data_IF_643892112657
#
_entry.id   IF_643892112657
#
_cell.length_a   1.000
_cell.length_b   1.000
_cell.length_c   1.000
_cell.angle_alpha   90.00
_cell.angle_beta   90.00
_cell.angle_gamma   90.00
#
_symmetry.space_group_name_H-M   'P 1'
#
loop_
_entity.id
_entity.type
_entity.pdbx_description
1 polymer ?
#
# COMPACT_ATOMS: atom_id res chain seq x y z
N UNK A 1 -7.28 39.37 8.34
CA UNK A 1 -7.04 39.63 7.11
C UNK A 1 -8.23 39.29 6.04
N UNK A 2 -8.43 39.90 5.21
CA UNK A 2 -9.09 39.78 4.11
C UNK A 2 -9.06 40.07 2.63
N UNK A 3 -8.63 38.85 2.15
CA UNK A 3 -7.61 38.89 0.81
C UNK A 3 -8.42 37.80 -0.03
N UNK A 4 -7.80 38.23 -1.75
CA UNK A 4 -9.11 37.59 -2.48
C UNK A 4 -8.11 36.39 -2.47
N UNK A 5 -9.06 35.44 -2.44
CA UNK A 5 -8.19 33.64 -2.44
C UNK A 5 -7.61 33.66 -3.87
N UNK A 6 -6.14 32.83 -3.94
CA UNK A 6 -5.86 32.78 -5.05
C UNK A 6 -4.38 31.61 -4.84
N UNK A 7 -4.07 31.68 -5.91
CA UNK A 7 -2.78 30.61 -5.48
C UNK A 7 -2.10 30.31 -4.33
N UNK A 8 -1.59 29.41 -4.09
CA UNK A 8 -0.65 29.14 -2.70
C UNK A 8 0.44 30.20 -2.20
N UNK A 9 0.82 30.95 -1.78
CA UNK A 9 2.00 31.53 -1.49
C UNK A 9 3.68 30.90 -0.99
N UNK A 10 4.20 31.51 -0.79
CA UNK A 10 5.54 30.88 -0.26
C UNK A 10 5.46 30.76 1.20
N UNK A 11 5.08 31.09 2.03
CA UNK A 11 4.71 30.39 3.45
C UNK A 11 4.30 29.64 3.65
N UNK A 12 2.79 29.37 2.62
CA UNK A 12 1.92 28.36 2.64
C UNK A 12 2.43 27.31 2.13
N UNK A 13 3.28 27.57 0.93
CA UNK A 13 4.09 26.28 0.21
C UNK A 13 5.10 25.22 1.26
N UNK A 14 6.16 26.56 2.27
CA UNK A 14 7.15 25.83 3.31
C UNK A 14 6.09 25.14 4.21
N UNK A 15 5.45 26.04 4.91
CA UNK A 15 4.76 25.25 5.93
C UNK A 15 4.05 24.13 5.45
N UNK A 16 3.44 23.76 4.67
CA UNK A 16 3.30 22.64 4.13
C UNK A 16 4.62 21.38 4.47
N UNK A 17 5.55 21.97 3.60
CA UNK A 17 6.73 21.31 3.14
C UNK A 17 7.10 20.71 4.44
N UNK A 18 7.10 21.76 5.36
CA UNK A 18 7.78 21.22 7.01
C UNK A 18 6.66 20.57 7.65
N UNK A 19 5.67 20.28 7.68
CA UNK A 19 4.68 19.19 7.97
C UNK A 19 5.06 18.03 7.26
N UNK A 20 5.19 17.97 6.09
CA UNK A 20 5.26 17.04 5.11
C UNK A 20 6.53 16.27 5.63
N UNK A 21 7.94 17.03 6.23
CA UNK A 21 9.02 16.23 6.01
C UNK A 21 8.88 15.72 7.50
N UNK A 22 8.16 16.43 8.75
CA UNK A 22 7.80 15.68 10.04
C UNK A 22 6.79 14.40 9.79
N UNK A 23 6.33 14.63 8.52
CA UNK A 23 5.55 12.96 8.91
C UNK A 23 5.60 11.92 8.03
N UNK A 24 7.17 12.27 6.80
CA UNK A 24 7.46 11.48 6.20
C UNK A 24 8.42 10.30 6.85
N UNK A 25 9.13 10.39 8.13
CA UNK A 25 10.07 8.93 8.54
C UNK A 25 8.94 8.62 9.61
N UNK A 26 7.64 8.70 9.77
CA UNK A 26 6.79 7.80 10.10
C UNK A 26 5.53 7.08 9.04
N UNK A 27 5.63 7.55 8.01
CA UNK A 27 4.38 6.85 7.03
C UNK A 27 5.13 5.30 6.83
N UNK A 28 3.59 4.91 6.05
CA UNK A 28 4.40 3.31 5.89
C UNK A 28 4.69 3.28 4.32
N UNK A 29 5.73 2.09 4.42
CA UNK A 29 6.02 1.92 3.15
C UNK A 29 4.92 1.75 1.64
N UNK A 30 5.03 1.73 0.49
CA UNK A 30 4.24 1.62 -0.36
C UNK A 30 3.75 0.29 -0.51
N UNK A 31 4.72 -0.57 0.30
CA UNK A 31 4.22 -2.22 0.39
C UNK A 31 3.10 -2.36 1.03
N UNK A 32 3.28 -1.66 2.26
CA UNK A 32 2.39 -1.67 3.25
C UNK A 32 1.12 -1.34 3.23
N UNK A 33 1.70 0.12 2.52
CA UNK A 33 0.09 0.65 2.37
C UNK A 33 -0.04 1.30 0.73
N UNK A 34 -0.60 1.20 -0.07
CA UNK A 34 -0.06 1.42 -1.43
C UNK A 34 -0.98 2.50 -2.13
N UNK A 35 -1.08 3.61 -1.21
CA UNK A 35 -1.83 4.67 -1.19
C UNK A 35 -1.18 5.79 -1.44
N UNK A 36 -1.39 6.61 -2.72
CA UNK A 36 -1.16 7.96 -3.04
C UNK A 36 -1.95 8.85 -1.63
N UNK A 37 -1.53 9.59 -0.52
CA UNK A 37 -1.58 10.02 0.71
C UNK A 37 -1.88 11.63 -0.16
N UNK A 38 -3.10 11.93 -0.11
CA UNK A 38 -2.84 13.72 -0.03
C UNK A 38 -3.65 14.45 1.28
N UNK A 39 -2.38 15.14 1.90
CA UNK A 39 -3.26 15.53 3.23
C UNK A 39 -3.72 17.27 2.39
N UNK A 40 -4.54 18.24 3.15
CA UNK A 40 -5.03 19.64 2.78
C UNK A 40 -5.18 20.09 4.39
N UNK A 41 -4.53 20.68 5.09
CA UNK A 41 -4.68 21.81 6.14
C UNK A 41 -5.22 22.86 5.99
N UNK A 42 -6.40 23.37 5.85
CA UNK A 42 -7.13 24.29 6.20
C UNK A 42 -6.99 25.31 7.51
N UNK A 43 -6.69 26.54 7.31
CA UNK A 43 -6.00 27.10 8.81
C UNK A 43 -7.05 28.10 8.89
N UNK A 44 -8.23 27.91 9.43
CA UNK A 44 -9.66 28.53 10.11
C UNK A 44 -9.33 29.55 11.23
N UNK A 45 -7.79 29.37 12.02
CA UNK A 45 -7.35 30.13 12.91
C UNK A 45 -6.21 30.49 13.33
N UNK A 46 -5.37 31.37 13.15
CA UNK A 46 -4.03 31.29 14.05
C UNK A 46 -3.95 32.66 14.66
N UNK A 47 -2.85 32.04 15.82
CA UNK A 47 -2.31 32.79 16.65
C UNK A 47 -1.40 32.10 17.52
N UNK A 48 -0.11 31.96 16.28
CA UNK A 48 0.52 30.76 16.88
C UNK A 48 1.29 30.13 15.67
N UNK A 49 1.71 29.11 15.48
CA UNK A 49 2.77 28.36 14.38
C UNK A 49 1.53 27.12 13.64
N UNK A 50 1.28 27.75 12.70
CA UNK A 50 0.05 27.26 11.74
C UNK A 50 0.80 26.40 10.83
N UNK A 51 2.34 25.96 11.41
CA UNK A 51 2.98 24.93 10.58
C UNK A 51 3.08 23.47 11.80
N UNK A 52 3.09 23.84 13.14
CA UNK A 52 2.97 22.45 13.84
C UNK A 52 1.50 22.10 14.16
N UNK A 53 0.81 23.48 13.68
CA UNK A 53 -0.79 22.79 13.85
C UNK A 53 -1.16 21.55 12.96
N UNK A 54 -0.67 22.07 11.69
CA UNK A 54 -1.08 21.66 10.34
C UNK A 54 -0.28 20.12 10.52
N UNK A 55 0.75 19.56 11.03
CA UNK A 55 2.08 18.58 11.45
C UNK A 55 0.92 17.46 12.52
N UNK A 56 0.32 18.25 13.54
CA UNK A 56 -1.00 17.64 14.23
C UNK A 56 -1.89 17.31 13.61
N UNK A 57 -2.76 17.83 13.27
CA UNK A 57 -4.20 17.75 12.64
C UNK A 57 -3.58 16.84 11.39
N UNK A 58 -2.81 16.90 10.63
CA UNK A 58 -2.25 15.91 9.51
C UNK A 58 -2.25 14.62 10.13
N UNK A 59 -1.45 14.24 10.94
CA UNK A 59 -1.11 13.19 12.05
C UNK A 59 -2.81 12.56 12.64
N UNK A 60 -3.38 13.51 13.03
CA UNK A 60 -4.71 12.78 13.47
C UNK A 60 -5.61 12.38 12.12
N UNK A 61 -5.97 12.87 11.04
CA UNK A 61 -6.12 12.85 9.56
C UNK A 61 -5.89 11.29 8.81
N UNK A 62 -4.65 11.19 9.36
CA UNK A 62 -4.17 10.48 8.79
C UNK A 62 -4.57 8.68 9.27
N UNK A 63 -4.27 9.28 10.83
CA UNK A 63 -4.79 7.81 11.34
C UNK A 63 -6.29 8.04 11.20
N UNK A 64 -6.91 8.58 11.29
CA UNK A 64 -8.33 8.74 11.38
C UNK A 64 -8.69 8.28 9.71
N UNK A 65 -7.85 8.52 8.77
CA UNK A 65 -8.39 7.43 7.24
C UNK A 65 -8.02 6.40 7.66
N UNK A 66 -7.52 5.95 8.46
CA UNK A 66 -6.97 4.33 8.44
C UNK A 66 -5.36 3.94 7.95
N UNK A 67 -4.16 5.30 7.74
CA UNK A 67 -3.27 5.24 7.38
C UNK A 67 -2.41 4.32 9.13
N UNK A 68 -1.20 3.52 8.32
CA UNK A 68 -1.16 2.95 9.63
C UNK A 68 0.64 3.50 9.63
N UNK A 69 0.24 4.77 10.17
CA UNK A 69 1.56 5.20 10.45
C UNK A 69 2.80 4.95 12.07
N UNK A 70 3.83 4.23 11.73
CA UNK A 70 4.55 3.81 12.44
C UNK A 70 4.40 4.35 14.28
N UNK A 71 4.31 5.81 14.03
CA UNK A 71 3.73 6.52 15.74
C UNK A 71 3.43 7.66 15.28
N UNK A 72 2.66 8.27 15.69
CA UNK A 72 2.08 9.39 16.31
C UNK A 72 3.42 10.72 16.11
N UNK A 73 3.06 12.11 15.39
CA UNK A 73 3.72 13.17 15.98
C UNK A 73 3.15 14.24 15.84
N UNK A 74 3.61 14.79 16.97
CA UNK A 74 3.42 15.89 16.89
C UNK A 74 4.43 17.23 16.98
N UNK A 75 4.49 18.43 16.72
CA UNK A 75 5.03 19.71 16.63
C UNK A 75 4.69 20.67 17.74
N UNK A 76 6.05 21.35 18.15
CA UNK A 76 5.44 22.92 19.15
C UNK A 76 6.88 23.77 18.63
N UNK A 77 6.00 24.66 18.44
CA UNK A 77 6.55 26.43 18.41
C UNK A 77 7.04 26.31 19.45
N UNK A 78 8.35 26.61 19.76
CA UNK A 78 9.67 27.38 20.41
C UNK A 78 10.03 29.10 20.40
N UNK A 79 9.89 29.74 20.88
CA UNK A 79 10.93 30.89 21.12
C UNK A 79 11.77 31.30 21.84
N UNK A 80 13.05 32.10 21.57
CA UNK A 80 14.78 32.32 22.72
C UNK A 80 14.38 33.93 22.34
N UNK A 81 14.44 34.35 23.42
CA UNK A 81 14.48 35.93 23.80
C UNK A 81 16.20 36.17 24.74
N UNK A 82 16.87 36.94 24.19
CA UNK A 82 17.74 37.28 24.70
C UNK A 82 18.60 38.83 25.32
N UNK A 83 18.59 38.54 26.59
CA UNK A 83 18.73 40.02 27.36
C UNK A 83 20.16 40.05 27.79
N UNK A 84 20.98 40.67 27.58
CA UNK A 84 22.41 40.41 27.82
C UNK A 84 23.02 39.02 27.69
N UNK A 85 23.52 38.44 28.70
CA UNK A 85 24.04 37.10 28.76
C UNK A 85 22.79 36.23 29.20
N UNK A 86 21.52 36.86 29.51
CA UNK A 86 20.26 35.95 29.75
C UNK A 86 19.70 35.58 28.74
N UNK A 87 19.03 33.91 28.57
CA UNK A 87 18.56 33.73 27.57
C UNK A 87 17.00 33.33 27.92
N UNK A 88 16.12 33.18 27.51
CA UNK A 88 14.69 32.62 28.12
C UNK A 88 14.31 32.10 26.43
N UNK A 89 13.99 30.84 27.10
CA UNK A 89 13.39 29.72 25.71
C UNK A 89 11.95 29.48 26.14
N UNK A 90 11.07 30.18 25.10
CA UNK A 90 9.34 30.01 25.13
C UNK A 90 9.04 28.83 24.76
N UNK A 91 7.78 28.31 25.51
CA UNK A 91 7.01 27.44 24.71
C UNK A 91 5.68 27.49 24.15
N UNK A 92 5.28 27.13 23.03
CA UNK A 92 4.19 27.81 22.23
C UNK A 92 3.83 29.11 22.14
N UNK A 93 5.05 29.45 21.17
CA UNK A 93 4.79 30.80 20.76
C UNK A 93 3.62 31.84 20.63
N UNK A 94 3.10 33.04 20.68
CA UNK A 94 2.20 33.66 19.84
C UNK A 94 2.88 34.20 19.19
N UNK A 95 1.96 34.59 17.93
CA UNK A 95 3.21 35.66 16.89
C UNK A 95 2.77 36.78 17.22
N UNK A 96 3.08 37.36 18.73
CA UNK A 96 3.72 38.59 19.07
C UNK A 96 5.13 38.05 20.32
N UNK A 97 4.84 37.11 20.70
CA UNK A 97 6.61 36.70 20.86
C UNK A 97 7.20 36.18 19.90
N UNK A 98 6.99 35.47 19.01
CA UNK A 98 7.52 35.52 17.42
C UNK A 98 8.53 36.52 16.88
N UNK A 99 7.37 37.59 16.46
CA UNK A 99 7.45 39.08 15.98
C UNK A 99 9.08 39.45 17.24
N UNK A 100 8.51 39.35 18.49
CA UNK A 100 9.64 40.07 19.38
C UNK A 100 10.72 39.15 19.68
N UNK A 101 10.69 38.15 19.88
CA UNK A 101 11.58 37.32 19.83
C UNK A 101 12.86 37.07 19.11
N UNK A 102 14.39 36.14 19.45
CA UNK A 102 15.55 36.68 18.73
C UNK A 102 15.91 35.22 18.14
N UNK A 103 15.08 34.25 18.33
CA UNK A 103 15.09 33.27 17.16
C UNK A 103 13.71 32.33 16.99
N UNK A 104 13.20 31.92 16.80
CA UNK A 104 12.27 30.86 16.45
C UNK A 104 12.48 29.73 15.61
N UNK A 105 11.90 28.85 16.44
CA UNK A 105 12.35 27.49 16.10
C UNK A 105 11.23 26.43 16.29
N UNK A 106 11.19 25.47 15.34
CA UNK A 106 9.81 24.22 15.13
C UNK A 106 10.17 23.28 15.28
N UNK A 107 10.02 22.07 16.15
CA UNK A 107 10.46 20.93 16.49
C UNK A 107 9.34 20.09 16.67
N UNK A 108 9.34 18.99 15.56
CA UNK A 108 8.60 17.89 15.65
C UNK A 108 9.49 16.55 15.69
N UNK A 109 7.98 15.41 16.18
CA UNK A 109 8.38 14.51 16.28
C UNK A 109 7.74 13.64 17.15
N UNK A 110 7.96 12.39 17.36
CA UNK A 110 7.27 10.96 18.26
C UNK A 110 7.97 10.99 19.35
N UNK A 111 7.40 10.13 20.34
CA UNK A 111 7.21 10.01 21.39
C UNK A 111 9.16 9.75 22.16
N UNK A 112 10.07 8.93 20.63
CA UNK A 112 10.59 8.16 20.27
C UNK A 112 12.35 9.23 19.83
N UNK A 113 11.63 10.18 19.27
CA UNK A 113 12.72 10.69 18.82
C UNK A 113 12.08 12.45 17.74
N UNK A 114 12.82 12.82 17.35
CA UNK A 114 12.70 14.27 16.39
C UNK A 114 12.46 13.61 15.18
N UNK A 115 11.54 14.14 14.28
CA UNK A 115 10.90 14.12 12.94
C UNK A 115 11.42 15.19 12.28
N UNK A 116 11.25 16.36 12.65
CA UNK A 116 11.96 17.09 11.69
C UNK A 116 12.58 18.45 13.11
N UNK A 117 13.27 19.82 12.28
CA UNK A 117 13.44 20.70 12.93
C UNK A 117 13.72 21.87 12.05
N UNK A 118 13.39 23.11 12.16
CA UNK A 118 13.13 24.03 11.52
C UNK A 118 13.44 25.24 12.81
N UNK A 119 14.54 26.02 12.22
CA UNK A 119 15.12 27.25 12.85
C UNK A 119 15.31 28.48 12.50
N UNK A 120 15.25 29.52 12.33
CA UNK A 120 15.51 30.92 12.05
C UNK A 120 15.92 32.06 12.81
N UNK A 121 16.70 32.38 12.84
CA UNK A 121 17.71 32.95 13.46
C UNK A 121 17.84 34.39 13.71
N UNK A 122 17.09 35.32 13.92
CA UNK A 122 17.47 36.80 14.34
C UNK A 122 18.34 37.63 14.57
N UNK A 123 19.51 36.62 15.35
CA UNK A 123 20.36 36.96 16.00
C UNK A 123 21.57 36.38 15.30
N UNK A 124 23.11 36.86 15.73
CA UNK A 124 24.05 36.05 15.40
C UNK A 124 24.80 35.96 16.84
N UNK A 125 25.46 34.46 16.84
CA UNK A 125 26.65 34.26 18.01
C UNK A 125 25.08 33.50 18.87
N UNK A 126 24.59 32.62 18.72
CA UNK A 126 24.06 31.58 19.85
C UNK A 126 24.93 30.95 20.35
N UNK A 127 25.21 30.16 21.83
CA UNK A 127 26.00 29.52 21.70
C UNK A 127 25.42 27.79 21.88
N UNK A 128 26.48 26.79 20.99
CA UNK A 128 25.37 25.90 20.57
C UNK A 128 24.67 25.17 22.20
N UNK A 129 25.27 25.23 23.29
CA UNK A 129 24.88 24.41 24.44
C UNK A 129 23.32 25.49 24.14
N UNK A 130 23.15 26.78 24.46
CA UNK A 130 21.93 27.41 24.66
C UNK A 130 20.85 26.41 23.56
N UNK A 131 21.04 26.43 22.46
CA UNK A 131 20.07 25.92 21.08
C UNK A 131 20.46 24.33 21.83
N UNK A 132 21.04 23.65 22.25
CA UNK A 132 20.64 22.25 22.88
C UNK A 132 19.77 22.28 23.84
N UNK A 133 19.54 23.01 25.34
CA UNK A 133 19.12 23.04 26.01
C UNK A 133 17.49 23.79 25.60
N UNK A 134 17.47 24.36 24.36
CA UNK A 134 16.17 25.23 23.96
C UNK A 134 15.65 23.62 22.97
N UNK A 135 15.94 23.24 22.15
CA UNK A 135 15.68 21.27 21.29
C UNK A 135 15.09 20.53 22.62
N UNK A 136 15.95 20.56 23.67
CA UNK A 136 15.71 19.62 25.02
C UNK A 136 14.02 20.33 26.10
N UNK A 137 14.55 21.62 25.85
CA UNK A 137 12.98 21.86 26.16
C UNK A 137 11.73 21.83 25.27
N UNK A 138 11.65 21.60 24.29
CA UNK A 138 11.31 21.28 23.72
C UNK A 138 9.87 20.02 23.68
N UNK A 139 11.27 19.49 24.26
CA UNK A 139 10.47 17.46 24.61
C UNK A 139 9.20 17.64 25.30
N UNK A 140 9.33 18.31 26.83
CA UNK A 140 8.08 18.29 27.54
C UNK A 140 6.83 18.60 26.72
N UNK A 141 6.63 19.61 26.10
CA UNK A 141 5.57 20.56 25.30
C UNK A 141 5.33 19.74 24.06
N UNK A 142 6.08 19.25 23.42
CA UNK A 142 5.58 18.25 22.32
C UNK A 142 4.99 16.96 22.94
N UNK A 143 5.55 16.72 23.73
CA UNK A 143 5.01 15.39 24.61
C UNK A 143 3.59 15.85 25.14
N UNK A 144 3.23 16.64 25.69
CA UNK A 144 1.87 17.37 26.05
C UNK A 144 0.99 17.10 25.03
N UNK A 145 1.46 18.20 23.97
CA UNK A 145 0.37 18.15 22.63
C UNK A 145 0.17 16.80 22.35
N UNK A 146 1.51 15.58 22.34
CA UNK A 146 0.83 13.99 21.33
C UNK A 146 -0.15 13.44 22.28
N UNK A 147 0.42 13.72 24.03
CA UNK A 147 -0.83 13.14 24.91
C UNK A 147 -1.89 13.50 24.64
N UNK A 148 -2.27 14.97 24.31
CA UNK A 148 -3.61 15.10 23.96
C UNK A 148 -4.34 14.39 22.69
N UNK A 149 -3.11 14.63 21.67
CA UNK A 149 -3.75 13.70 20.22
C UNK A 149 -4.51 12.94 20.39
N UNK A 150 -3.49 11.65 21.19
CA UNK A 150 -4.03 10.36 21.29
C UNK A 150 -4.99 10.13 21.96
N UNK A 151 -5.51 11.05 23.19
CA UNK A 151 -6.61 10.78 24.04
C UNK A 151 -7.80 11.23 22.81
N UNK A 152 -7.19 11.63 21.75
CA UNK A 152 -8.84 11.84 20.79
C UNK A 152 -8.53 10.47 19.90
N UNK A 153 -7.12 10.09 19.50
CA UNK A 153 -7.57 9.29 18.10
C UNK A 153 -5.60 8.24 19.02
N UNK A 154 -6.34 7.32 19.51
CA UNK A 154 -5.24 6.59 20.29
C UNK A 154 -4.46 5.79 19.41
N UNK A 155 -5.00 5.12 18.19
CA UNK A 155 -3.83 4.68 17.09
C UNK A 155 -4.82 4.77 15.50
N UNK A 156 -4.27 4.71 14.58
CA UNK A 156 -4.96 4.69 12.92
C UNK A 156 -6.09 3.61 13.21
N UNK A 157 -7.13 4.14 12.39
CA UNK A 157 -8.35 3.37 12.54
C UNK A 157 -7.88 1.81 11.40
N UNK A 158 -8.67 0.92 12.21
CA UNK A 158 -8.23 -0.41 11.37
C UNK A 158 -8.90 -0.53 9.97
N UNK A 159 -10.00 -0.06 9.74
CA UNK A 159 -11.02 0.33 8.72
C UNK A 159 -10.63 1.30 7.70
N UNK A 160 -10.50 1.45 6.42
CA UNK A 160 -10.49 2.68 5.66
C UNK A 160 -11.97 2.88 5.48
N UNK A 161 -12.10 4.30 5.10
CA UNK A 161 -13.54 4.70 4.72
C UNK A 161 -13.78 4.12 3.49
N UNK A 162 -15.41 3.82 3.79
CA UNK A 162 -15.85 2.62 2.68
C UNK A 162 -16.11 2.93 1.34
N UNK A 163 -16.24 4.57 1.30
CA UNK A 163 -15.71 5.31 0.18
C UNK A 163 -14.36 5.48 -0.32
N UNK A 164 -13.59 5.19 0.12
CA UNK A 164 -11.64 5.18 0.01
C UNK A 164 -11.66 4.24 -1.25
N UNK A 165 -11.15 4.33 -2.49
CA UNK A 165 -10.37 2.72 -3.25
C UNK A 165 -9.92 2.34 -2.03
N UNK A 166 -10.40 0.75 -2.54
CA UNK A 166 -10.02 -0.25 -1.74
C UNK A 166 -8.67 -0.87 -3.19
N UNK A 167 -7.65 -1.56 -2.46
CA UNK A 167 -6.36 -1.53 -3.22
C UNK A 167 -5.83 -3.30 -2.42
N UNK A 168 -5.82 -4.04 -3.67
CA UNK A 168 -5.43 -5.66 -3.41
C UNK A 168 -4.50 -5.80 -3.95
N UNK A 169 -3.61 -6.47 -3.95
CA UNK A 169 -2.55 -7.19 -4.33
C UNK A 169 -2.33 -8.39 -4.76
N UNK A 170 -2.10 -8.52 -5.42
CA UNK A 170 -1.50 -10.30 -6.36
C UNK A 170 -0.48 -10.32 -7.15
N UNK A 171 0.22 -10.93 -6.65
CA UNK A 171 1.71 -11.78 -6.93
C UNK A 171 1.79 -12.99 -7.55
N UNK A 172 2.38 -12.94 -9.09
CA UNK A 172 2.03 -14.09 -10.31
C UNK A 172 3.54 -13.95 -10.35
N UNK A 173 3.42 -15.09 -11.76
CA UNK A 173 4.69 -15.48 -12.35
C UNK A 173 4.95 -14.29 -13.32
N UNK A 174 6.30 -13.70 -13.42
CA UNK A 174 6.59 -12.38 -14.45
C UNK A 174 6.15 -13.42 -15.90
N UNK A 175 7.11 -14.63 -16.14
CA UNK A 175 6.25 -15.15 -17.73
C UNK A 175 4.76 -14.98 -18.02
N UNK A 176 3.49 -14.98 -17.28
CA UNK A 176 2.25 -14.82 -17.63
C UNK A 176 1.86 -13.13 -17.40
N UNK A 177 2.44 -12.36 -17.38
CA UNK A 177 2.58 -11.09 -17.45
C UNK A 177 2.06 -10.48 -18.82
N UNK A 178 2.25 -11.19 -20.56
CA UNK A 178 1.94 -10.91 -20.99
C UNK A 178 0.64 -11.46 -21.25
N UNK A 179 0.01 -12.50 -21.27
CA UNK A 179 -1.22 -13.33 -20.86
C UNK A 179 -2.14 -12.47 -20.21
N UNK A 180 -1.84 -11.69 -18.81
CA UNK A 180 -2.89 -11.18 -18.51
C UNK A 180 -3.09 -9.33 -18.92
N UNK A 181 -2.07 -8.67 -19.62
CA UNK A 181 -2.07 -7.96 -20.76
C UNK A 181 -2.75 -8.22 -21.53
N UNK A 182 -2.78 -9.10 -22.47
CA UNK A 182 -2.73 -9.57 -23.31
C UNK A 182 -1.96 -8.76 -24.96
N UNK A 183 -2.59 -9.23 -26.49
CA UNK A 183 -1.71 -8.40 -27.74
C UNK A 183 -2.14 -6.83 -27.49
N UNK A 184 -1.18 -6.28 -27.33
CA UNK A 184 -1.50 -4.64 -27.02
C UNK A 184 -2.86 -3.98 -25.95
N UNK A 185 -2.65 -4.65 -25.34
CA UNK A 185 -3.24 -4.49 -23.92
C UNK A 185 -5.08 -5.04 -23.82
N UNK A 186 -5.01 -5.77 -24.92
CA UNK A 186 -6.72 -5.74 -25.34
C UNK A 186 -7.68 -6.89 -24.24
N UNK A 187 -7.11 -7.45 -23.22
CA UNK A 187 -7.08 -8.36 -22.18
C UNK A 187 -7.14 -7.05 -20.76
N UNK A 188 -6.44 -6.74 -20.65
CA UNK A 188 -6.47 -6.08 -19.31
C UNK A 188 -7.40 -4.56 -19.53
N UNK A 189 -7.43 -3.96 -20.87
CA UNK A 189 -8.53 -2.92 -21.32
C UNK A 189 -10.41 -3.90 -20.93
N UNK A 190 -10.09 -5.22 -21.95
CA UNK A 190 -11.41 -5.96 -21.35
C UNK A 190 -11.73 -5.54 -19.99
N UNK A 191 -11.23 -6.16 -18.92
CA UNK A 191 -11.16 -6.30 -17.39
C UNK A 191 -11.23 -5.25 -16.88
N UNK A 192 -10.88 -4.28 -17.85
CA UNK A 192 -10.59 -2.80 -16.52
C UNK A 192 -12.25 -1.97 -17.25
N UNK A 193 -12.44 -2.74 -18.52
CA UNK A 193 -13.81 -2.08 -18.83
C UNK A 193 -15.03 -2.48 -18.17
N UNK A 194 -15.16 -4.56 -18.30
CA UNK A 194 -16.48 -4.80 -17.47
C UNK A 194 -16.12 -4.45 -15.60
N UNK A 195 -15.17 -4.74 -15.60
CA UNK A 195 -15.11 -4.43 -13.55
C UNK A 195 -15.27 -3.25 -13.43
N UNK A 196 -14.57 -2.17 -14.30
CA UNK A 196 -14.48 -0.36 -13.46
C UNK A 196 -13.10 -0.88 -12.79
N UNK A 197 -12.35 -1.69 -12.87
CA UNK A 197 -11.37 -1.67 -11.60
C UNK A 197 -10.26 -1.08 -12.23
N UNK A 198 -9.46 -0.47 -11.90
CA UNK A 198 -8.16 0.12 -11.98
C UNK A 198 -7.03 -1.00 -12.12
N UNK A 199 -6.35 -1.36 -12.96
CA UNK A 199 -4.83 -2.44 -13.07
C UNK A 199 -3.77 -2.29 -13.05
N UNK A 200 -2.98 -1.87 -12.49
CA UNK A 200 -1.56 -1.64 -12.55
C UNK A 200 -0.61 -2.91 -12.31
N UNK A 201 0.68 -2.96 -13.38
CA UNK A 201 1.05 -4.59 -13.76
C UNK A 201 2.62 -3.82 -13.24
N UNK A 202 3.22 -4.46 -12.36
CA UNK A 202 4.87 -4.36 -12.41
C UNK A 202 5.34 -5.37 -13.24
N UNK A 203 6.67 -5.20 -13.59
CA UNK A 203 7.62 -6.34 -14.38
C UNK A 203 8.12 -7.21 -13.85
N UNK A 204 8.02 -7.04 -12.31
CA UNK A 204 8.20 -8.42 -11.18
C UNK A 204 6.82 -9.17 -11.01
N UNK A 205 5.87 -8.84 -11.46
CA UNK A 205 4.55 -9.68 -11.09
C UNK A 205 3.66 -9.42 -10.02
N UNK A 206 4.10 -8.04 -9.86
CA UNK A 206 3.48 -7.52 -8.93
C UNK A 206 1.71 -6.93 -10.01
N UNK A 207 0.62 -7.24 -9.52
CA UNK A 207 -0.48 -6.79 -10.02
C UNK A 207 -1.49 -6.04 -8.84
N UNK A 208 -1.26 -4.80 -9.21
CA UNK A 208 -1.93 -3.93 -8.75
C UNK A 208 -3.65 -3.60 -8.30
N UNK A 209 -4.54 -4.07 -7.91
CA UNK A 209 -6.13 -4.03 -8.59
C UNK A 209 -7.05 -2.64 -7.65
N UNK A 210 -7.14 -1.62 -8.09
CA UNK A 210 -7.83 -0.62 -7.31
C UNK A 210 -9.26 -0.18 -7.76
N UNK A 211 -10.13 0.03 -6.74
CA UNK A 211 -11.51 -0.06 -7.16
C UNK A 211 -12.00 0.64 -6.06
N UNK A 212 -13.44 1.22 -5.67
CA UNK A 212 -14.00 1.95 -5.01
C UNK A 212 -15.37 0.78 -4.34
N UNK A 213 -15.38 -0.24 -5.45
CA UNK A 213 -16.37 -1.50 -5.31
C UNK A 213 -15.47 -2.32 -4.73
N UNK A 214 -15.94 -3.51 -3.47
CA UNK A 214 -15.19 -4.47 -3.17
C UNK A 214 -15.79 -5.87 -4.22
N UNK A 215 -16.86 -5.44 -5.09
CA UNK A 215 -17.48 -7.01 -5.70
C UNK A 215 -16.32 -6.60 -7.06
N UNK A 216 -16.63 -5.19 -7.57
CA UNK A 216 -15.53 -5.15 -8.98
C UNK A 216 -13.96 -5.65 -8.65
N UNK A 217 -13.37 -5.34 -7.46
CA UNK A 217 -12.01 -5.73 -7.23
C UNK A 217 -12.25 -7.71 -6.82
N UNK A 218 -12.75 -8.16 -6.58
CA UNK A 218 -13.12 -9.50 -6.28
C UNK A 218 -13.42 -10.05 -7.95
N UNK A 219 -13.95 -10.05 -8.72
CA UNK A 219 -14.09 -9.99 -9.91
C UNK A 219 -13.29 -9.67 -11.00
N UNK A 220 -12.11 -8.76 -10.48
CA UNK A 220 -10.87 -8.69 -11.05
C UNK A 220 -9.85 -9.47 -11.03
N UNK A 221 -9.61 -9.82 -9.63
CA UNK A 221 -8.97 -11.05 -9.10
C UNK A 221 -9.15 -12.21 -9.15
N UNK A 222 -10.43 -12.65 -9.35
CA UNK A 222 -10.92 -14.30 -9.71
C UNK A 222 -10.63 -13.78 -11.67
N UNK A 223 -11.01 -13.25 -11.87
CA UNK A 223 -10.38 -12.78 -13.45
C UNK A 223 -8.60 -13.49 -13.91
N UNK A 224 -8.03 -12.24 -13.03
CA UNK A 224 -6.67 -12.99 -13.23
C UNK A 224 -5.75 -13.91 -13.15
N UNK A 225 -6.87 -14.36 -11.79
CA UNK A 225 -6.27 -15.40 -10.99
C UNK A 225 -6.43 -16.86 -12.19
N UNK A 226 -7.85 -16.80 -12.72
CA UNK A 226 -8.33 -17.47 -14.06
C UNK A 226 -7.41 -17.68 -14.99
N UNK A 227 -6.90 -16.55 -15.61
CA UNK A 227 -5.43 -16.34 -16.43
C UNK A 227 -3.93 -16.97 -16.36
N UNK A 228 -4.33 -16.94 -14.50
CA UNK A 228 -2.43 -16.49 -14.00
C UNK A 228 -2.38 -18.01 -13.03
N UNK A 229 -3.68 -19.03 -12.84
CA UNK A 229 -3.51 -20.42 -11.97
C UNK A 229 -2.69 -21.23 -12.43
N UNK A 230 -1.75 -21.75 -11.59
CA UNK A 230 -0.62 -22.35 -11.75
C UNK A 230 -1.02 -24.00 -11.69
N UNK A 231 -0.70 -24.90 -12.38
CA UNK A 231 -1.27 -26.13 -11.93
C UNK A 231 -0.25 -26.76 -11.10
N UNK A 232 -0.80 -26.95 -9.80
CA UNK A 232 -0.13 -27.38 -8.93
C UNK A 232 0.06 -28.74 -8.44
N UNK A 233 1.15 -29.30 -8.41
CA UNK A 233 1.49 -30.68 -8.58
C UNK A 233 1.08 -31.60 -7.15
N UNK A 234 -0.16 -32.48 -7.47
CA UNK A 234 -1.25 -32.86 -6.60
C UNK A 234 -2.43 -32.48 -6.36
N UNK A 235 -2.59 -31.02 -7.07
CA UNK A 235 -4.16 -30.78 -7.16
C UNK A 235 -5.11 -31.36 -7.80
N UNK A 236 -6.27 -31.74 -7.47
CA UNK A 236 -7.24 -32.36 -8.65
C UNK A 236 -7.92 -31.64 -9.29
N UNK A 237 -8.17 -31.68 -10.42
CA UNK A 237 -8.74 -30.97 -11.53
C UNK A 237 -9.30 -32.10 -12.04
N UNK A 238 -10.72 -30.89 -12.61
CA UNK A 238 -11.84 -31.59 -13.27
C UNK A 238 -11.88 -30.90 -14.92
N UNK A 239 -11.40 -31.78 -15.81
CA UNK A 239 -10.92 -31.24 -16.95
C UNK A 239 -11.85 -32.29 -18.06
N UNK A 240 -12.17 -31.47 -19.43
CA UNK A 240 -12.50 -32.07 -20.72
C UNK A 240 -11.54 -32.89 -21.37
N UNK A 241 -11.32 -34.12 -22.22
CA UNK A 241 -10.63 -34.29 -22.66
C UNK A 241 -11.06 -33.76 -24.39
N UNK A 242 -9.73 -33.07 -25.03
CA UNK A 242 -9.89 -32.56 -25.74
C UNK A 242 -9.18 -33.20 -27.06
N UNK A 243 -7.96 -34.59 -27.05
CA UNK A 243 -8.23 -35.41 -28.16
C UNK A 243 -7.19 -36.74 -27.71
N UNK A 244 -7.66 -37.70 -28.15
CA UNK A 244 -7.50 -39.22 -27.48
C UNK A 244 -5.98 -39.75 -28.68
N UNK A 245 -4.63 -39.83 -28.33
CA UNK A 245 -4.19 -40.39 -28.78
C UNK A 245 -3.89 -41.81 -28.19
N UNK A 246 -3.06 -42.80 -29.21
CA UNK A 246 -3.00 -44.40 -28.93
C UNK A 246 -1.58 -44.65 -28.09
N UNK A 247 -1.45 -43.43 -27.30
CA UNK A 247 -0.26 -43.16 -25.63
C UNK A 247 -1.06 -42.82 -24.71
N UNK A 248 -1.93 -42.01 -25.17
CA UNK A 248 -2.86 -41.55 -23.54
C UNK A 248 -3.23 -40.36 -24.54
N UNK A 249 -4.37 -39.70 -23.16
CA UNK A 249 -5.53 -38.28 -23.51
C UNK A 249 -4.72 -37.12 -23.49
N UNK A 250 -5.48 -35.84 -24.23
CA UNK A 250 -5.03 -34.77 -23.46
C UNK A 250 -6.30 -33.94 -23.08
N UNK A 251 -6.12 -33.81 -21.70
CA UNK A 251 -7.30 -33.40 -20.70
C UNK A 251 -7.05 -31.91 -20.82
N UNK A 252 -7.86 -30.66 -20.95
CA UNK A 252 -7.64 -29.75 -21.03
C UNK A 252 -8.40 -29.14 -19.17
N UNK A 253 -7.32 -28.79 -18.53
CA UNK A 253 -7.70 -28.64 -16.76
C UNK A 253 -7.58 -27.31 -16.77
N UNK A 254 -7.19 -26.44 -17.69
CA UNK A 254 -7.61 -25.23 -17.42
C UNK A 254 -7.44 -24.28 -18.71
N UNK A 255 -7.75 -23.20 -19.03
CA UNK A 255 -8.15 -22.12 -19.69
C UNK A 255 -6.37 -21.85 -20.54
N UNK A 256 -6.12 -23.08 -21.65
CA UNK A 256 -4.92 -22.68 -22.39
C UNK A 256 -3.76 -23.64 -22.08
N UNK A 257 -4.70 -24.81 -20.98
CA UNK A 257 -3.47 -25.26 -19.95
C UNK A 257 -3.59 -27.18 -20.50
N UNK A 258 -3.11 -27.50 -21.12
CA UNK A 258 -3.62 -29.05 -21.53
C UNK A 258 -2.92 -29.88 -20.81
N UNK A 259 -2.76 -30.81 -20.10
CA UNK A 259 -2.23 -31.94 -19.74
C UNK A 259 -2.71 -33.43 -20.10
N UNK A 260 -1.58 -34.19 -20.21
CA UNK A 260 -1.24 -35.65 -20.63
C UNK A 260 -1.40 -36.47 -19.80
N UNK A 261 -2.54 -37.41 -20.39
CA UNK A 261 -2.29 -38.50 -19.19
C UNK A 261 -2.26 -39.71 -20.42
N UNK A 262 -0.88 -40.32 -19.54
CA UNK A 262 0.12 -41.79 -20.20
C UNK A 262 -1.53 -42.90 -19.77
N UNK A 263 -1.40 -43.35 -21.17
CA UNK A 263 -2.39 -44.86 -21.16
C UNK A 263 -1.86 -45.87 -19.62
N UNK A 264 -0.89 -45.55 -19.42
CA UNK A 264 -0.32 -46.24 -17.63
C UNK A 264 -0.94 -45.78 -16.46
N UNK A 265 -1.40 -44.75 -17.11
CA UNK A 265 -2.24 -43.64 -15.76
C UNK A 265 -3.68 -43.15 -15.67
N UNK A 266 -4.12 -44.22 -16.46
CA UNK A 266 -5.61 -44.07 -16.54
C UNK A 266 -6.38 -44.96 -15.52
N UNK A 267 -5.45 -46.72 -15.41
CA UNK A 267 -6.39 -47.43 -14.86
C UNK A 267 -5.52 -48.41 -14.01
N UNK A 268 -5.88 -48.95 -12.60
CA UNK A 268 -4.63 -49.54 -12.24
C UNK A 268 -4.91 -51.23 -13.30
N UNK A 269 -6.05 -51.41 -14.34
CA UNK A 269 -6.37 -52.44 -14.93
C UNK A 269 -5.43 -52.52 -16.09
N UNK A 270 -4.99 -53.38 -16.71
CA UNK A 270 -4.50 -53.16 -17.90
C UNK A 270 -5.55 -53.17 -19.52
N UNK A 271 -5.44 -51.39 -19.67
CA UNK A 271 -6.13 -50.84 -20.81
C UNK A 271 -5.26 -50.94 -21.77
N UNK A 272 -5.96 -52.07 -23.44
CA UNK A 272 -5.27 -51.95 -24.59
C UNK A 272 -5.44 -50.60 -24.91
N UNK A 273 -6.97 -50.19 -24.96
CA UNK A 273 -7.01 -48.83 -25.96
C UNK A 273 -7.65 -48.00 -25.11
N UNK A 274 -6.71 -46.65 -25.24
CA UNK A 274 -7.43 -45.39 -24.55
C UNK A 274 -8.79 -45.51 -24.77
N UNK A 275 -9.50 -45.40 -25.77
CA UNK A 275 -10.74 -45.90 -26.46
C UNK A 275 -11.66 -45.64 -25.65
N UNK A 276 -11.47 -47.24 -24.86
CA UNK A 276 -12.12 -47.85 -24.10
C UNK A 276 -12.52 -47.74 -22.75
N UNK A 277 -11.96 -46.61 -22.68
CA UNK A 277 -12.42 -45.87 -21.35
C UNK A 277 -12.43 -44.29 -21.56
N UNK A 278 -11.97 -43.71 -22.17
CA UNK A 278 -12.21 -41.93 -22.42
C UNK A 278 -12.74 -41.95 -23.75
N UNK A 279 -13.77 -41.07 -23.84
CA UNK A 279 -14.06 -40.63 -25.03
C UNK A 279 -13.72 -39.31 -25.04
N UNK A 280 -13.92 -38.67 -26.51
CA UNK A 280 -13.12 -37.28 -26.55
C UNK A 280 -14.18 -36.48 -25.91
N UNK A 281 -14.15 -35.14 -25.10
CA UNK A 281 -15.24 -34.09 -24.85
C UNK A 281 -16.18 -34.77 -23.33
N UNK A 282 -15.22 -35.64 -23.08
CA UNK A 282 -16.19 -36.24 -21.73
C UNK A 282 -15.43 -35.46 -20.45
N UNK A 283 -15.79 -35.06 -19.47
CA UNK A 283 -15.72 -34.37 -17.98
C UNK A 283 -14.76 -35.65 -17.04
N UNK A 284 -13.49 -35.27 -16.55
CA UNK A 284 -12.68 -36.68 -15.93
C UNK A 284 -12.04 -35.44 -15.01
N UNK A 285 -11.86 -36.18 -13.59
CA UNK A 285 -11.15 -35.61 -12.45
C UNK A 285 -9.77 -36.68 -12.65
N UNK A 286 -8.83 -35.85 -12.78
CA UNK A 286 -7.32 -36.24 -13.14
C UNK A 286 -6.34 -35.64 -11.82
N UNK A 287 -5.26 -35.96 -11.33
CA UNK A 287 -4.62 -35.44 -10.10
C UNK A 287 -3.06 -34.80 -11.21
N UNK A 288 -2.54 -33.98 -11.12
CA UNK A 288 -1.39 -33.56 -11.34
C UNK A 288 -0.14 -34.17 -10.83
N UNK A 289 0.47 -35.02 -11.56
CA UNK A 289 1.43 -36.07 -11.27
C UNK A 289 3.03 -34.89 -11.09
N UNK A 290 3.09 -34.81 -11.79
CA UNK A 290 4.76 -33.53 -11.98
C UNK A 290 4.27 -32.64 -13.59
N UNK A 291 5.39 -31.84 -13.40
CA UNK A 291 5.61 -31.09 -14.51
C UNK A 291 7.07 -31.92 -15.61
N UNK A 292 6.96 -32.23 -16.51
CA UNK A 292 8.30 -33.44 -17.43
C UNK A 292 8.69 -32.22 -17.39
N UNK A 293 10.64 -32.41 -17.88
CA UNK A 293 11.90 -31.50 -18.27
C UNK A 293 11.46 -30.54 -19.63
N UNK A 294 10.19 -30.71 -20.11
CA UNK A 294 10.08 -30.03 -21.37
C UNK A 294 8.70 -29.01 -20.82
N UNK A 295 8.33 -28.86 -20.05
CA UNK A 295 6.99 -28.09 -19.17
C UNK A 295 5.60 -28.86 -19.88
N UNK A 296 5.71 -29.74 -19.96
CA UNK A 296 4.69 -30.60 -20.36
C UNK A 296 3.67 -31.16 -18.85
N UNK A 297 2.64 -31.06 -18.64
CA UNK A 297 2.03 -31.55 -17.06
C UNK A 297 1.44 -33.13 -17.38
N UNK A 298 2.05 -34.06 -16.57
CA UNK A 298 1.61 -35.31 -16.17
C UNK A 298 0.61 -35.57 -15.75
N UNK A 299 -0.62 -35.95 -15.93
CA UNK A 299 -1.75 -36.49 -15.20
C UNK A 299 -1.78 -37.69 -14.88
N UNK A 300 -2.62 -37.92 -13.68
CA UNK A 300 -3.14 -39.61 -13.33
C UNK A 300 -4.57 -39.90 -12.63
N UNK A 301 -5.05 -40.55 -13.50
CA UNK A 301 -6.53 -41.05 -12.55
C UNK A 301 -6.40 -42.02 -11.91
N UNK A 302 -4.72 -43.22 -11.13
CA UNK A 302 -4.81 -43.78 -10.36
C UNK A 302 -5.02 -43.14 -9.04
N UNK A 303 -6.05 -44.19 -8.31
CA UNK A 303 -6.38 -43.96 -6.85
C UNK A 303 -7.76 -42.76 -6.47
N UNK A 304 -7.86 -42.29 -7.60
CA UNK A 304 -9.32 -40.93 -7.93
C UNK A 304 -10.45 -41.92 -7.70
N UNK A 305 -11.37 -41.55 -7.45
CA UNK A 305 -12.66 -42.45 -7.62
C UNK A 305 -13.74 -41.18 -8.42
N UNK A 306 -13.34 -41.80 -9.57
CA UNK A 306 -14.66 -40.90 -10.67
C UNK A 306 -15.83 -40.84 -9.97
N UNK A 307 -16.35 -40.02 -10.53
CA UNK A 307 -17.97 -39.49 -10.14
C UNK A 307 -18.59 -39.23 -11.54
#
# INVERSE_FOLDING_TARGET
>A
EVRRLGSPGRREIGHGYLAERALIPVLPSEEEFPYAIRSVTEIMSQNGSTSMAATCSSTLALMDAGVPLKAPVSGIAMGLMVDGDKHYVLSDIADAEDFAGDMDFKVTGTANGITAVQMDMKVHGLPVSVLADAIKQSGPGRKHILDHMVATIAAPREKLSPYAPRIEKIKINPEKIGAVIGKGGETINKITGETGAMIDIKDDGLITVASNDTASIEKALEWIRGLTEEPEVGKLYTGKVVTIKDFGAFVNIMPGTDGMLHISQISEQRVENVTDVLKEGQMVTVKLAGIDEKGRLSLTMKGIEQQ
#
